data_IF_710621218129
#
_entry.id   IF_710621218129
#
_cell.length_a   1.000
_cell.length_b   1.000
_cell.length_c   1.000
_cell.angle_alpha   90.00
_cell.angle_beta   90.00
_cell.angle_gamma   90.00
#
_symmetry.space_group_name_H-M   'P 1'
#
loop_
_entity.id
_entity.type
_entity.pdbx_description
1 polymer ?
#
# COMPACT_ATOMS: atom_id res chain seq x y z
N UNK A 1 -0.46 28.74 -15.55
CA UNK A 1 0.21 27.42 -14.25
C UNK A 1 1.22 27.99 -13.61
N UNK A 2 0.18 28.23 -12.50
CA UNK A 2 1.28 28.48 -11.16
C UNK A 2 2.12 27.87 -10.82
N UNK A 3 3.40 28.79 -10.62
CA UNK A 3 5.02 27.91 -10.66
C UNK A 3 4.89 27.13 -9.30
N UNK A 4 4.67 26.02 -9.51
CA UNK A 4 5.27 24.91 -8.02
C UNK A 4 6.57 25.17 -7.36
N UNK A 5 7.07 25.86 -8.39
CA UNK A 5 8.50 26.06 -7.82
C UNK A 5 8.84 26.72 -6.16
N UNK A 6 7.81 27.44 -5.93
CA UNK A 6 7.30 28.03 -5.11
C UNK A 6 6.75 27.81 -3.32
N UNK A 7 6.59 26.59 -3.94
CA UNK A 7 5.75 25.90 -2.45
C UNK A 7 6.63 24.87 -2.15
N UNK A 8 8.31 24.52 -2.42
CA UNK A 8 9.00 24.02 -1.93
C UNK A 8 9.70 24.30 0.08
N UNK A 9 9.40 25.06 0.18
CA UNK A 9 9.67 25.41 1.88
C UNK A 9 8.25 25.35 2.63
N UNK A 10 6.81 24.96 1.79
CA UNK A 10 6.07 24.57 2.50
C UNK A 10 5.24 23.36 2.13
N UNK A 11 5.50 22.51 2.43
CA UNK A 11 4.34 21.18 2.56
C UNK A 11 3.01 21.16 2.56
N UNK A 12 2.60 22.38 3.40
CA UNK A 12 1.40 21.89 3.75
C UNK A 12 0.73 22.99 2.38
N UNK A 13 1.06 23.63 2.29
CA UNK A 13 0.36 24.69 0.96
C UNK A 13 1.09 24.08 -0.27
N UNK A 14 1.85 23.10 -0.42
CA UNK A 14 2.12 22.65 -1.57
C UNK A 14 0.88 21.55 -1.41
N UNK A 15 0.38 20.57 -0.41
CA UNK A 15 -0.58 19.20 -0.47
C UNK A 15 -2.00 20.26 -0.87
N UNK A 16 -1.96 21.36 0.05
CA UNK A 16 -3.38 21.89 -0.86
C UNK A 16 -3.52 22.63 -1.89
N UNK A 17 -2.41 23.57 -2.64
CA UNK A 17 -2.46 23.51 -3.83
C UNK A 17 -2.52 22.68 -5.10
N UNK A 18 -1.92 21.15 -4.53
CA UNK A 18 -2.08 20.07 -5.33
C UNK A 18 -3.67 19.01 -5.33
N UNK A 19 -4.03 19.44 -3.82
CA UNK A 19 -5.67 18.73 -3.57
C UNK A 19 -6.13 19.41 -4.71
N UNK A 20 -6.08 21.12 -4.42
CA UNK A 20 -7.04 21.99 -5.40
C UNK A 20 -6.82 21.47 -7.18
N UNK A 21 -5.79 21.19 -7.20
CA UNK A 21 -5.30 20.73 -8.79
C UNK A 21 -5.88 19.71 -8.96
N UNK A 22 -5.75 18.84 -8.32
CA UNK A 22 -6.82 17.26 -8.75
C UNK A 22 -8.41 17.06 -8.29
N UNK A 23 -8.53 18.28 -7.85
CA UNK A 23 -10.22 18.58 -7.94
C UNK A 23 -10.79 18.82 -9.08
N UNK A 24 -9.50 20.29 -9.52
CA UNK A 24 -10.38 21.18 -10.53
C UNK A 24 -10.27 20.07 -12.09
N UNK A 25 -9.44 19.08 -12.17
CA UNK A 25 -9.13 17.88 -13.10
C UNK A 25 -9.73 16.60 -12.83
N UNK A 26 -10.47 16.29 -12.09
CA UNK A 26 -11.53 14.74 -11.65
C UNK A 26 -12.79 15.32 -11.66
N UNK A 27 -13.40 16.64 -11.29
CA UNK A 27 -14.68 16.99 -10.45
C UNK A 27 -15.12 16.20 -9.34
N UNK A 28 -16.33 16.29 -9.55
CA UNK A 28 -16.57 15.31 -8.51
C UNK A 28 -16.27 13.69 -8.34
N UNK A 29 -15.27 13.18 -8.50
CA UNK A 29 -15.41 11.83 -8.46
C UNK A 29 -14.37 11.60 -7.07
N UNK A 30 -13.17 12.41 -6.75
CA UNK A 30 -12.69 12.72 -5.31
C UNK A 30 -13.48 13.54 -4.98
N UNK A 31 -13.95 13.37 -3.57
CA UNK A 31 -14.02 14.70 -2.46
C UNK A 31 -12.68 15.21 -2.29
N UNK A 32 -12.62 16.93 -2.72
CA UNK A 32 -11.33 17.47 -2.04
C UNK A 32 -10.70 16.79 -0.39
N UNK A 33 -9.76 16.88 -0.28
CA UNK A 33 -9.20 16.06 1.62
C UNK A 33 -9.71 17.22 2.03
N UNK A 34 -10.39 17.05 3.35
CA UNK A 34 -10.45 17.91 4.19
C UNK A 34 -8.88 18.54 4.49
N UNK A 35 -9.19 20.03 5.19
CA UNK A 35 -8.02 20.42 5.61
C UNK A 35 -7.57 19.80 6.95
N UNK A 36 -8.22 18.78 7.74
CA UNK A 36 -8.15 17.76 8.93
C UNK A 36 -7.34 16.38 8.08
N UNK A 37 -7.80 16.38 7.41
CA UNK A 37 -7.14 14.95 6.73
C UNK A 37 -5.61 15.40 5.80
N UNK A 38 -5.79 16.88 5.62
CA UNK A 38 -4.46 17.20 4.80
C UNK A 38 -3.41 17.13 6.37
N UNK A 39 -3.96 17.99 7.47
CA UNK A 39 -3.17 18.15 8.75
C UNK A 39 -2.91 16.90 9.39
N UNK A 40 -3.60 15.58 8.88
CA UNK A 40 -3.25 14.13 9.60
C UNK A 40 -2.75 13.66 8.70
N UNK A 41 -2.18 14.12 7.68
CA UNK A 41 -1.65 13.12 6.68
C UNK A 41 -0.11 12.20 7.59
N UNK A 42 0.03 11.08 7.33
CA UNK A 42 1.17 10.41 8.27
C UNK A 42 2.61 11.20 7.92
N UNK A 43 2.68 12.17 8.97
CA UNK A 43 3.98 13.16 9.20
C UNK A 43 5.58 12.18 9.54
N UNK A 44 5.61 10.51 9.98
CA UNK A 44 6.33 10.01 10.37
C UNK A 44 7.26 9.27 10.36
N UNK A 45 6.36 8.30 8.84
CA UNK A 45 7.08 7.11 8.51
C UNK A 45 7.88 7.10 7.00
N UNK A 46 6.95 8.14 5.93
CA UNK A 46 7.32 7.96 4.21
C UNK A 46 7.67 9.50 4.45
N UNK A 47 8.93 10.04 4.22
CA UNK A 47 9.01 11.32 3.52
C UNK A 47 9.40 11.04 2.08
N UNK A 48 8.70 12.10 1.40
CA UNK A 48 8.83 11.80 0.12
C UNK A 48 9.85 12.18 -0.77
N UNK A 49 10.41 12.16 -1.73
CA UNK A 49 11.67 12.54 -2.54
C UNK A 49 12.51 11.30 -2.74
N UNK A 50 13.60 11.88 -3.79
CA UNK A 50 14.48 10.69 -4.10
C UNK A 50 15.59 10.10 -3.04
N UNK A 51 15.99 11.39 -2.05
CA UNK A 51 17.37 11.52 -1.23
C UNK A 51 16.30 10.82 -0.02
N UNK A 52 15.30 10.79 0.41
CA UNK A 52 14.42 10.04 1.39
C UNK A 52 14.57 8.60 0.96
N UNK A 53 14.25 8.63 -0.13
CA UNK A 53 14.08 7.17 -0.76
C UNK A 53 15.13 5.76 -0.67
N UNK A 54 16.67 6.53 -1.32
CA UNK A 54 18.03 6.31 -0.99
C UNK A 54 18.45 5.67 -0.08
N UNK A 55 18.59 6.82 0.94
CA UNK A 55 18.32 6.79 2.39
C UNK A 55 17.92 5.36 2.77
N UNK A 56 17.06 4.87 2.79
CA UNK A 56 15.73 3.74 3.07
C UNK A 56 16.37 2.68 1.90
N UNK A 57 16.86 3.08 1.19
CA UNK A 57 17.50 1.84 0.33
C UNK A 57 18.80 1.35 0.90
N UNK A 58 19.59 2.30 1.30
CA UNK A 58 20.70 1.88 1.79
C UNK A 58 20.83 1.47 3.18
N UNK A 59 19.29 0.82 4.23
CA UNK A 59 19.02 0.03 5.02
C UNK A 59 19.07 -1.39 4.91
N UNK A 60 18.64 -1.60 3.46
CA UNK A 60 18.24 -2.44 2.70
C UNK A 60 19.24 -3.96 3.67
N UNK A 61 18.85 -4.89 4.05
CA UNK A 61 19.34 -6.25 4.27
C UNK A 61 18.90 -7.77 3.68
N UNK A 62 19.20 -8.14 3.00
CA UNK A 62 18.45 -8.93 2.17
C UNK A 62 18.62 -9.97 2.53
N UNK A 63 19.67 -11.01 3.71
CA UNK A 63 19.82 -11.57 4.13
C UNK A 63 18.46 -12.18 5.14
N UNK A 64 18.90 -10.71 6.25
CA UNK A 64 17.56 -10.60 7.22
C UNK A 64 16.25 -10.47 6.71
N UNK A 65 15.92 -9.90 6.05
CA UNK A 65 14.93 -10.15 4.65
C UNK A 65 14.71 -11.51 4.75
N UNK A 66 14.99 -12.15 4.22
CA UNK A 66 14.61 -13.38 3.64
C UNK A 66 13.88 -13.98 5.17
N UNK A 67 14.83 -14.21 6.13
CA UNK A 67 15.13 -15.22 7.52
C UNK A 67 13.97 -14.32 8.01
N UNK A 68 13.28 -12.94 8.15
CA UNK A 68 12.57 -12.96 9.18
C UNK A 68 11.18 -12.02 8.70
N UNK A 69 11.40 -11.77 7.59
CA UNK A 69 9.96 -10.81 6.37
C UNK A 69 8.62 -11.37 7.25
N UNK A 70 8.38 -12.86 7.46
CA UNK A 70 7.30 -13.10 7.98
C UNK A 70 6.42 -12.52 9.37
N UNK A 71 7.91 -11.95 10.40
CA UNK A 71 7.56 -11.59 11.58
C UNK A 71 7.49 -10.21 11.49
N UNK A 72 6.00 -9.71 12.58
CA UNK A 72 5.58 -8.19 11.83
C UNK A 72 6.75 -7.20 12.34
N UNK A 73 7.93 -7.57 13.38
CA UNK A 73 9.04 -7.40 13.92
C UNK A 73 9.99 -7.29 12.52
N UNK A 74 9.81 -8.11 11.93
CA UNK A 74 11.13 -8.31 10.86
C UNK A 74 11.95 -7.45 10.61
N UNK A 75 13.09 -7.40 9.39
CA UNK A 75 13.52 -7.01 8.46
C UNK A 75 12.69 -6.76 7.05
N UNK A 76 11.74 -5.72 6.82
CA UNK A 76 11.10 -5.47 6.06
C UNK A 76 11.92 -4.35 4.91
N UNK A 77 11.58 -4.10 3.95
CA UNK A 77 12.24 -2.94 2.80
C UNK A 77 12.04 -1.60 3.26
N UNK A 78 10.62 -1.81 3.37
CA UNK A 78 9.41 -0.39 3.53
C UNK A 78 9.71 0.24 2.06
N UNK A 79 10.25 -0.14 1.20
CA UNK A 79 10.22 0.89 -0.24
C UNK A 79 9.33 0.83 -1.05
N UNK A 80 7.71 -0.16 -0.49
CA UNK A 80 6.78 -0.21 -1.25
C UNK A 80 6.15 1.33 -2.06
N UNK A 81 6.46 2.29 -1.04
CA UNK A 81 5.43 3.62 -1.69
C UNK A 81 6.25 4.58 -2.47
N UNK A 82 8.06 4.39 -2.44
CA UNK A 82 8.81 4.87 -3.84
C UNK A 82 8.62 4.24 -4.70
N UNK A 83 8.41 2.83 -4.56
CA UNK A 83 8.62 2.03 -6.05
C UNK A 83 7.16 2.63 -6.51
N UNK A 84 5.75 2.23 -5.95
CA UNK A 84 4.73 2.68 -6.44
C UNK A 84 4.58 3.61 -6.79
N UNK A 85 5.20 4.93 -6.74
CA UNK A 85 5.53 6.21 -7.04
C UNK A 85 6.65 6.61 -7.98
N UNK A 86 7.08 5.64 -8.57
CA UNK A 86 8.51 5.61 -9.58
C UNK A 86 9.38 6.33 -9.40
N UNK A 87 9.37 6.45 -8.56
CA UNK A 87 11.31 7.26 -7.13
C UNK A 87 12.05 6.01 -7.24
N UNK A 88 11.92 4.80 -7.15
CA UNK A 88 12.43 3.50 -7.04
C UNK A 88 12.15 2.80 -8.12
N UNK A 89 13.19 2.35 -9.09
CA UNK A 89 12.88 0.75 -9.96
C UNK A 89 12.97 -0.37 -9.29
N UNK A 90 12.39 -0.71 -9.84
CA UNK A 90 12.59 -2.48 -8.81
C UNK A 90 13.79 -3.04 -10.14
N UNK A 91 14.88 -2.22 -10.69
CA UNK A 91 15.92 -2.58 -11.08
C UNK A 91 17.16 -2.14 -10.19
N UNK A 92 16.66 -1.02 -9.56
CA UNK A 92 17.80 -0.23 -7.95
C UNK A 92 17.48 -0.46 -7.39
N UNK A 93 16.36 -0.80 -6.80
CA UNK A 93 16.24 -1.96 -5.87
C UNK A 93 17.16 -3.39 -5.64
N UNK A 94 16.74 -4.11 -6.71
CA UNK A 94 17.53 -5.39 -6.98
C UNK A 94 18.79 -5.62 -6.90
N UNK A 95 19.83 -4.59 -7.73
CA UNK A 95 20.91 -4.11 -8.12
C UNK A 95 21.71 -3.50 -6.47
N UNK A 96 21.04 -3.08 -5.82
CA UNK A 96 21.47 -2.32 -4.21
C UNK A 96 21.58 -4.34 -3.24
N UNK A 97 20.19 -4.87 -3.28
CA UNK A 97 20.01 -6.04 -2.67
C UNK A 97 21.24 -7.09 -3.32
N UNK A 98 21.81 -7.15 -4.66
CA UNK A 98 22.57 -8.26 -4.76
C UNK A 98 24.44 -7.53 -4.86
N UNK A 99 23.93 -5.97 -4.91
CA UNK A 99 25.40 -5.63 -4.05
C UNK A 99 25.64 -5.89 -2.80
N UNK A 100 24.82 -6.24 -2.03
CA UNK A 100 25.02 -6.52 -0.59
C UNK A 100 25.29 -8.27 0.27
N UNK A 101 25.28 -8.84 -0.52
CA UNK A 101 25.60 -10.32 -0.39
C UNK A 101 26.48 -10.65 -1.28
N UNK A 102 27.70 -11.74 -0.54
CA UNK A 102 27.97 -12.80 -1.32
C UNK A 102 27.94 -13.41 -2.30
N UNK A 103 26.70 -14.05 -2.16
CA UNK A 103 25.85 -14.79 -3.13
C UNK A 103 24.60 -14.67 -3.62
N UNK A 104 24.25 -14.14 -5.11
CA UNK A 104 23.31 -13.96 -5.32
C UNK A 104 21.75 -15.12 -4.89
N UNK A 105 22.17 -15.88 -4.34
CA UNK A 105 20.92 -17.20 -3.28
C UNK A 105 20.68 -16.52 -2.53
N UNK A 106 21.65 -15.29 -1.28
CA UNK A 106 21.01 -14.86 -0.12
C UNK A 106 20.31 -13.55 -0.40
N UNK A 107 19.99 -13.08 -1.52
CA UNK A 107 19.15 -12.03 -2.35
C UNK A 107 17.83 -12.95 -2.47
N UNK A 108 17.91 -13.76 -3.18
CA UNK A 108 16.68 -14.81 -3.62
C UNK A 108 15.09 -14.38 -3.73
N UNK A 109 14.94 -14.33 -1.86
CA UNK A 109 14.00 -13.97 -1.77
C UNK A 109 13.53 -12.36 -2.16
N UNK A 110 14.17 -11.88 -1.90
CA UNK A 110 14.03 -10.22 -1.74
C UNK A 110 13.83 -9.69 -3.54
N UNK A 111 14.73 -10.45 -3.99
CA UNK A 111 14.13 -10.55 -6.00
C UNK A 111 12.91 -11.19 -5.92
N UNK A 112 12.82 -12.57 -5.66
CA UNK A 112 11.76 -13.00 -5.96
C UNK A 112 10.20 -11.90 -5.63
N UNK A 113 10.51 -11.31 -4.46
CA UNK A 113 9.48 -10.43 -3.96
C UNK A 113 9.25 -8.99 -4.75
N UNK A 114 10.11 -8.59 -5.12
CA UNK A 114 10.45 -7.82 -6.52
C UNK A 114 9.23 -8.16 -7.44
N UNK A 115 10.29 -9.48 -8.37
CA UNK A 115 9.07 -10.22 -9.44
C UNK A 115 7.81 -10.48 -9.21
N UNK A 116 7.34 -10.57 -8.23
CA UNK A 116 6.21 -10.97 -7.95
C UNK A 116 5.20 -9.63 -7.90
N UNK A 117 6.05 -8.18 -8.06
CA UNK A 117 5.51 -6.79 -8.29
C UNK A 117 5.45 -6.55 -9.45
N UNK A 118 6.90 -7.03 -10.17
CA UNK A 118 6.47 -7.11 -11.90
C UNK A 118 5.08 -7.79 -12.89
N UNK A 119 5.23 -9.07 -11.93
CA UNK A 119 4.17 -10.25 -12.73
C UNK A 119 2.95 -9.35 -12.46
N UNK A 120 2.16 -9.15 -11.27
CA UNK A 120 1.13 -8.47 -11.23
C UNK A 120 0.71 -7.39 -12.37
N UNK A 121 1.61 -6.09 -11.65
CA UNK A 121 1.86 -5.51 -13.18
C UNK A 121 1.34 -5.61 -14.83
N UNK A 122 2.10 -7.18 -15.03
CA UNK A 122 1.97 -7.43 -16.28
C UNK A 122 0.73 -8.21 -16.50
N UNK A 123 0.17 -8.67 -15.00
CA UNK A 123 -1.27 -9.45 -14.94
C UNK A 123 -2.20 -8.46 -15.49
N UNK A 124 -1.73 -6.89 -15.10
CA UNK A 124 -2.85 -5.92 -15.13
C UNK A 124 -2.85 -5.80 -16.26
N UNK A 125 -2.11 -5.62 -16.97
CA UNK A 125 -1.95 -4.75 -18.22
C UNK A 125 -2.62 -5.78 -19.50
N UNK A 126 -2.00 -7.29 -19.22
CA UNK A 126 -2.74 -8.43 -20.02
C UNK A 126 -4.56 -8.51 -19.81
N UNK A 127 -5.12 -8.13 -18.48
CA UNK A 127 -6.10 -8.43 -18.02
C UNK A 127 -6.78 -6.80 -17.31
N UNK A 128 -6.83 -5.62 -17.36
CA UNK A 128 -6.89 -4.56 -17.11
C UNK A 128 -8.34 -4.51 -16.17
N UNK A 129 -9.54 -4.90 -17.27
CA UNK A 129 -10.79 -5.39 -16.92
C UNK A 129 -10.88 -6.47 -15.21
N UNK A 130 -9.66 -7.25 -15.13
CA UNK A 130 -9.89 -8.20 -14.00
C UNK A 130 -9.34 -7.55 -12.70
N UNK A 131 -8.94 -6.07 -12.75
CA UNK A 131 -8.68 -5.67 -11.18
C UNK A 131 -9.82 -5.60 -10.56
N UNK A 132 -10.89 -6.00 -10.89
CA UNK A 132 -12.46 -5.55 -9.80
C UNK A 132 -12.75 -7.12 -10.20
N UNK A 133 -12.71 -7.72 -11.08
CA UNK A 133 -13.39 -9.22 -10.98
C UNK A 133 -12.45 -10.35 -10.31
N UNK A 134 -13.40 -11.30 -9.96
CA UNK A 134 -13.16 -12.69 -9.38
C UNK A 134 -12.11 -13.23 -10.41
N UNK A 135 -10.91 -13.70 -9.85
CA UNK A 135 -10.12 -14.24 -11.06
C UNK A 135 -10.34 -15.82 -10.51
N UNK A 136 -10.47 -16.24 -9.85
CA UNK A 136 -11.03 -17.53 -9.89
C UNK A 136 -12.67 -17.89 -9.33
N UNK A 137 -13.49 -18.59 -9.43
CA UNK A 137 -14.83 -19.07 -8.70
C UNK A 137 -14.43 -19.23 -7.40
N UNK A 138 -15.07 -19.00 -6.78
CA UNK A 138 -14.67 -19.25 -5.42
C UNK A 138 -15.33 -20.90 -4.68
N UNK A 139 -14.54 -21.77 -3.90
CA UNK A 139 -14.63 -23.19 -3.98
C UNK A 139 -15.57 -23.79 -3.15
N UNK A 140 -16.50 -22.64 -2.69
CA UNK A 140 -17.75 -22.59 -2.04
C UNK A 140 -18.11 -20.97 -2.06
N UNK A 141 -19.97 -21.15 -2.14
CA UNK A 141 -20.54 -19.74 -1.64
C UNK A 141 -20.41 -19.63 -0.45
N UNK A 142 -20.38 -18.47 -0.43
CA UNK A 142 -19.87 -17.44 0.86
C UNK A 142 -21.07 -17.73 1.81
N UNK A 143 -20.92 -18.26 2.75
CA UNK A 143 -21.95 -18.45 3.79
C UNK A 143 -22.63 -17.26 4.39
N UNK A 144 -23.54 -16.98 4.13
CA UNK A 144 -24.23 -15.34 4.79
C UNK A 144 -24.46 -14.70 3.87
N UNK A 145 -24.74 -13.84 4.20
CA UNK A 145 -25.08 -12.15 3.57
C UNK A 145 -23.84 -11.02 3.00
N UNK A 146 -23.36 -11.40 1.85
CA UNK A 146 -22.29 -10.26 1.50
C UNK A 146 -22.63 -9.03 1.96
N UNK A 147 -21.86 -8.35 2.90
CA UNK A 147 -22.15 -6.77 3.00
C UNK A 147 -21.18 -6.47 1.84
N UNK A 148 -21.60 -5.51 1.49
CA UNK A 148 -21.15 -4.28 -0.14
C UNK A 148 -20.59 -3.07 0.83
N UNK A 149 -20.42 -2.09 1.87
CA UNK A 149 -20.34 -1.49 2.66
C UNK A 149 -19.20 -1.52 3.51
N UNK A 150 -18.67 -0.75 4.29
CA UNK A 150 -17.71 -0.54 4.84
C UNK A 150 -18.31 -0.92 6.72
N UNK A 151 -18.38 -1.46 7.55
CA UNK A 151 -18.94 -1.24 9.00
C UNK A 151 -18.23 -0.16 9.50
N UNK A 152 -18.73 0.85 10.11
CA UNK A 152 -18.40 1.83 10.86
C UNK A 152 -17.30 1.71 12.06
N UNK A 153 -17.26 0.70 12.66
CA UNK A 153 -16.35 -0.24 13.62
C UNK A 153 -15.54 -0.36 12.74
N UNK A 154 -15.00 -0.99 11.52
CA UNK A 154 -13.96 -1.29 11.32
C UNK A 154 -13.46 0.08 10.75
N UNK A 155 -14.21 0.68 10.14
CA UNK A 155 -13.26 1.96 9.61
C UNK A 155 -12.59 2.88 10.22
N UNK A 156 -13.68 2.92 11.92
CA UNK A 156 -12.84 3.74 13.29
C UNK A 156 -11.95 2.66 13.79
N UNK A 157 -11.90 1.32 13.74
CA UNK A 157 -11.13 0.48 14.33
C UNK A 157 -11.06 0.29 16.00
N UNK A 158 -12.81 0.38 16.47
CA UNK A 158 -13.71 -0.35 17.21
C UNK A 158 -14.04 -1.60 17.05
N UNK A 159 -13.30 -2.52 16.36
CA UNK A 159 -14.54 -3.96 16.04
C UNK A 159 -14.10 -4.74 17.54
N UNK A 160 -13.68 -4.38 18.63
CA UNK A 160 -13.45 -5.30 19.92
C UNK A 160 -12.49 -6.25 19.94
N UNK A 161 -11.78 -6.48 18.67
CA UNK A 161 -10.64 -7.08 18.89
C UNK A 161 -9.26 -6.33 18.34
N UNK A 162 -8.39 -6.33 19.14
CA UNK A 162 -7.45 -5.24 20.01
C UNK A 162 -6.22 -5.27 18.52
N UNK A 163 -6.08 -6.55 18.12
CA UNK A 163 -5.23 -6.41 16.58
C UNK A 163 -5.57 -5.94 15.69
N UNK A 164 -6.75 -6.23 15.54
CA UNK A 164 -7.73 -5.79 14.08
C UNK A 164 -7.76 -4.58 14.28
N UNK A 165 -8.15 -3.75 15.53
CA UNK A 165 -8.51 -1.91 15.55
C UNK A 165 -6.77 -1.56 15.89
N UNK A 166 -6.10 -2.43 16.17
CA UNK A 166 -5.00 -1.50 15.51
C UNK A 166 -4.09 -1.62 14.44
N UNK A 167 -4.51 -2.82 13.55
CA UNK A 167 -4.21 -2.63 12.06
C UNK A 167 -5.25 -1.69 11.09
N UNK A 168 -6.30 -1.05 11.78
CA UNK A 168 -7.31 -0.01 10.93
C UNK A 168 -6.86 0.79 11.41
N UNK A 169 -6.64 1.45 12.44
CA UNK A 169 -5.78 2.78 13.15
C UNK A 169 -4.46 2.68 12.35
N UNK A 170 -3.43 1.98 12.47
CA UNK A 170 -2.22 2.04 11.73
C UNK A 170 -2.30 2.27 10.10
N UNK A 171 -3.37 1.48 9.54
CA UNK A 171 -3.89 2.04 8.26
C UNK A 171 -4.29 3.54 7.68
N UNK A 172 -5.18 3.83 8.65
CA UNK A 172 -5.78 5.33 8.28
C UNK A 172 -4.22 6.35 8.68
N UNK A 173 -4.00 5.90 9.88
CA UNK A 173 -2.53 6.81 10.56
C UNK A 173 -1.43 6.97 9.48
N UNK A 174 -0.92 5.33 9.45
CA UNK A 174 0.37 5.34 8.47
C UNK A 174 0.53 5.69 7.40
N UNK A 175 -0.82 4.85 6.78
CA UNK A 175 -0.95 4.82 5.54
C UNK A 175 0.05 3.42 4.79
N UNK A 176 -0.09 2.75 5.54
CA UNK A 176 1.04 1.42 5.22
C UNK A 176 0.71 0.54 6.92
N UNK A 177 0.99 -0.65 6.36
CA UNK A 177 0.76 -1.81 6.94
C UNK A 177 1.96 -2.97 6.64
N UNK A 178 2.50 -3.67 7.64
CA UNK A 178 2.99 -5.19 7.15
C UNK A 178 2.40 -6.41 6.26
N UNK A 179 3.03 -6.73 5.35
CA UNK A 179 2.21 -7.86 4.37
C UNK A 179 1.61 -8.35 4.96
N UNK A 180 1.40 -9.19 6.09
CA UNK A 180 0.91 -9.93 7.36
C UNK A 180 -0.24 -9.72 7.71
N UNK A 181 0.00 -7.87 8.45
CA UNK A 181 -0.94 -7.40 8.74
C UNK A 181 -2.35 -7.14 7.61
N UNK A 182 -1.65 -6.48 6.45
CA UNK A 182 -2.48 -6.67 5.03
C UNK A 182 -3.53 -7.99 4.77
N UNK A 183 -2.71 -9.38 4.87
CA UNK A 183 -3.08 -10.46 4.57
C UNK A 183 -4.43 -10.62 5.60
N UNK A 184 -4.04 -10.65 6.89
CA UNK A 184 -4.83 -10.63 8.07
C UNK A 184 -6.30 -10.15 7.97
N UNK A 185 -6.10 -8.99 7.98
CA UNK A 185 -7.09 -8.17 7.89
C UNK A 185 -8.13 -8.03 6.66
N UNK A 186 -7.42 -8.48 5.25
CA UNK A 186 -8.00 -8.63 4.29
C UNK A 186 -9.13 -10.09 4.71
N UNK A 187 -8.21 -11.21 4.89
CA UNK A 187 -9.30 -12.16 5.62
C UNK A 187 -10.53 -12.47 6.34
N UNK A 188 -10.04 -11.49 7.63
CA UNK A 188 -10.63 -11.46 8.55
C UNK A 188 -12.07 -10.38 7.67
N UNK A 189 -12.16 -9.25 7.26
CA UNK A 189 -12.70 -8.55 6.53
C UNK A 189 -13.55 -9.50 5.64
N UNK A 190 -13.43 -10.46 4.86
CA UNK A 190 -13.90 -11.69 3.77
C UNK A 190 -14.84 -12.54 4.68
N UNK A 191 -13.85 -13.26 5.44
CA UNK A 191 -14.65 -14.68 6.22
C UNK A 191 -15.43 -14.47 7.06
N UNK A 192 -14.96 -13.42 8.23
CA UNK A 192 -15.33 -13.17 9.44
C UNK A 192 -16.61 -12.19 9.36
N UNK A 193 -16.07 -11.20 8.82
CA UNK A 193 -17.24 -9.79 9.03
C UNK A 193 -17.98 -9.99 7.54
N UNK A 194 -18.04 -10.67 6.70
CA UNK A 194 -18.44 -11.02 4.84
C UNK A 194 -18.68 -9.67 4.34
N UNK A 195 -17.65 -8.80 4.60
CA UNK A 195 -17.78 -7.20 3.95
C UNK A 195 -17.20 -7.57 2.66
N UNK A 196 -17.74 -7.71 1.39
CA UNK A 196 -17.10 -7.75 -0.29
C UNK A 196 -15.97 -7.44 -0.26
N UNK A 197 -14.72 -8.61 -0.45
CA UNK A 197 -13.30 -8.17 -0.80
C UNK A 197 -12.76 -6.62 -1.64
N UNK A 198 -14.27 -6.37 -2.98
CA UNK A 198 -14.28 -4.90 -3.34
C UNK A 198 -14.27 -3.70 -2.32
N UNK A 199 -15.16 -3.66 -1.49
CA UNK A 199 -15.01 -3.16 -0.69
C UNK A 199 -14.06 -2.76 0.16
N UNK A 200 -13.21 -4.01 0.60
CA UNK A 200 -12.09 -3.71 1.62
C UNK A 200 -10.96 -3.68 0.54
N UNK A 201 -10.95 -3.85 -0.67
CA UNK A 201 -9.71 -3.74 -1.61
C UNK A 201 -9.59 -2.23 -1.56
N UNK A 202 -11.04 -1.38 -1.84
CA UNK A 202 -11.04 -0.13 -2.13
C UNK A 202 -10.98 0.70 -0.62
N UNK A 203 -10.89 0.21 0.42
CA UNK A 203 -10.66 0.91 1.69
C UNK A 203 -9.27 0.72 1.94
N UNK A 204 -8.14 -0.08 1.15
CA UNK A 204 -6.70 -0.09 0.99
C UNK A 204 -6.54 1.02 0.31
N UNK A 205 -6.60 1.06 -0.77
CA UNK A 205 -6.03 1.75 -1.68
C UNK A 205 -6.65 3.32 -1.67
N UNK A 206 -7.73 3.60 -0.66
CA UNK A 206 -7.85 4.92 -0.18
C UNK A 206 -6.96 5.19 0.44
N UNK A 207 -6.24 4.28 1.57
CA UNK A 207 -5.59 4.61 2.93
C UNK A 207 -4.05 4.39 2.67
N UNK A 208 -3.04 3.15 1.48
CA UNK A 208 -2.16 3.03 1.51
C UNK A 208 -1.61 4.08 0.81
N UNK A 209 -0.50 4.38 0.99
CA UNK A 209 0.41 5.21 0.28
C UNK A 209 1.20 4.28 -0.68
N UNK A 210 1.36 2.84 -0.97
CA UNK A 210 1.48 2.24 -2.30
C UNK A 210 0.65 1.89 -2.78
N UNK A 211 -0.15 2.62 -2.63
CA UNK A 211 -1.47 1.98 -3.46
C UNK A 211 -1.73 1.52 -4.74
N UNK A 212 -1.93 -0.02 -5.05
CA UNK A 212 -1.18 -0.54 -6.51
C UNK A 212 -2.40 -1.39 -6.44
N UNK A 213 -3.39 -0.94 -7.87
CA UNK A 213 -4.68 -2.11 -8.04
C UNK A 213 -4.08 -3.35 -8.28
N UNK A 214 -2.73 -3.51 -8.95
CA UNK A 214 -2.43 -4.69 -9.43
C UNK A 214 -2.06 -5.75 -8.42
N UNK A 215 -0.98 -5.07 -7.27
CA UNK A 215 -0.52 -5.92 -6.30
C UNK A 215 -1.19 -6.08 -5.11
N UNK A 216 -2.62 -4.68 -5.25
CA UNK A 216 -3.69 -4.84 -3.92
C UNK A 216 -4.94 -5.84 -4.19
N UNK A 217 -5.43 -5.36 -5.72
CA UNK A 217 -7.05 -6.30 -5.90
C UNK A 217 -6.37 -7.64 -6.38
N UNK A 218 -5.17 -8.20 -6.94
CA UNK A 218 -4.74 -9.43 -7.32
C UNK A 218 -4.50 -10.58 -6.53
N UNK A 219 -4.31 -10.03 -5.47
CA UNK A 219 -4.26 -10.85 -4.10
C UNK A 219 -4.50 -10.56 -2.87
N UNK A 220 -6.22 -10.07 -2.73
CA UNK A 220 -7.55 -10.00 -2.02
C UNK A 220 -7.55 -11.93 -1.97
#
# INVERSE_FOLDING_TARGET
>A
MENLQSYRNDPQELYKQLARLLYSATGDVLSAPTSVEIENFPKQYFRGGRSQAITQLETLDPVRYGSTRNFVSGAVTRLSPWLRHGVLSLAEVRDVALSKVEHASQAEKLVSELGWRDYWQRVREARPEGVWQELETPAAEPRGEVIDYLPEDIANGETGLACVDAFCKKLVRDGWLHNHERMWLASWLVHTRKVSWKVGAAWFLKHLLDADPASNNFSW
#
